data_IF_137822113887
#
_entry.id   IF_137822113887
#
_cell.length_a   1.000
_cell.length_b   1.000
_cell.length_c   1.000
_cell.angle_alpha   90.00
_cell.angle_beta   90.00
_cell.angle_gamma   90.00
#
_symmetry.space_group_name_H-M   'P 1'
#
loop_
_entity.id
_entity.type
_entity.pdbx_description
1 polymer ?
#
# COMPACT_ATOMS: atom_id res chain seq x y z
N UNK A 1 -68.88 2.68 -8.10
CA UNK A 1 -68.48 3.08 -7.48
C UNK A 1 -67.36 2.16 -6.85
N UNK A 2 -66.31 2.34 -7.06
CA UNK A 2 -65.47 1.38 -6.41
C UNK A 2 -64.81 1.89 -5.06
N UNK A 3 -65.06 1.22 -4.23
CA UNK A 3 -64.16 2.29 -2.79
C UNK A 3 -62.66 1.38 -2.46
N UNK A 4 -61.95 2.11 -2.29
CA UNK A 4 -60.63 2.03 -2.15
C UNK A 4 -60.28 0.92 -0.87
N UNK A 5 -60.09 -0.18 -0.89
CA UNK A 5 -59.15 -0.79 0.53
C UNK A 5 -58.04 -0.12 0.32
N UNK A 6 -58.25 0.45 2.14
CA UNK A 6 -56.99 0.98 2.76
C UNK A 6 -55.61 0.02 2.37
N UNK A 7 -54.33 0.35 1.76
CA UNK A 7 -53.02 -0.22 1.63
C UNK A 7 -52.75 -0.46 3.29
N UNK A 8 -52.51 -0.91 3.98
CA UNK A 8 -52.14 -2.01 5.26
C UNK A 8 -50.87 -1.22 4.37
N UNK A 9 -50.02 -0.63 5.37
CA UNK A 9 -48.65 -0.31 5.07
C UNK A 9 -48.00 -1.17 6.34
N UNK A 10 -47.16 -2.12 5.70
CA UNK A 10 -46.66 -3.04 6.00
C UNK A 10 -45.52 -2.41 6.12
N UNK A 11 -44.92 -1.90 7.69
CA UNK A 11 -43.82 -1.23 8.05
C UNK A 11 -42.97 -2.59 7.81
N UNK A 12 -41.76 -2.68 6.83
CA UNK A 12 -40.85 -3.05 6.52
C UNK A 12 -40.05 -3.00 7.60
N UNK A 13 -39.21 -3.90 8.75
CA UNK A 13 -38.89 -3.34 9.72
C UNK A 13 -37.22 -2.96 8.91
N UNK A 14 -36.86 -1.60 9.13
CA UNK A 14 -35.49 -0.87 8.94
C UNK A 14 -34.95 -2.04 9.55
N UNK A 15 -34.46 -2.58 8.47
CA UNK A 15 -32.88 -3.90 8.49
C UNK A 15 -31.70 -2.43 8.89
N UNK A 16 -31.02 -2.52 10.05
CA UNK A 16 -29.59 -1.70 10.20
C UNK A 16 -29.22 -1.51 8.73
N UNK A 17 -28.93 -0.55 8.17
CA UNK A 17 -28.16 -0.34 6.56
C UNK A 17 -27.15 -0.78 6.96
N UNK A 18 -26.23 -1.96 6.78
CA UNK A 18 -24.71 -2.58 7.15
C UNK A 18 -24.38 -1.40 6.27
N UNK A 19 -23.59 -1.11 7.09
CA UNK A 19 -22.30 0.00 6.83
C UNK A 19 -21.51 -0.75 6.02
N UNK A 20 -20.38 0.18 5.27
CA UNK A 20 -19.74 -0.53 4.25
C UNK A 20 -18.60 -1.17 5.52
N UNK A 21 -18.73 -2.47 4.94
CA UNK A 21 -17.48 -3.28 5.71
C UNK A 21 -16.23 -3.14 5.51
N UNK A 22 -15.76 -3.31 6.55
CA UNK A 22 -14.08 -2.70 6.67
C UNK A 22 -13.24 -3.60 6.38
N UNK A 23 -12.14 -2.93 5.80
CA UNK A 23 -10.99 -3.75 4.72
C UNK A 23 -10.22 -4.57 5.61
N UNK A 24 -10.64 -5.89 5.20
CA UNK A 24 -9.77 -7.18 4.98
C UNK A 24 -8.57 -7.23 4.90
N UNK A 25 -7.46 -7.15 6.06
CA UNK A 25 -6.11 -7.34 5.47
C UNK A 25 -5.24 -8.39 4.86
N UNK A 26 -4.76 -8.16 4.11
CA UNK A 26 -4.40 -9.18 2.85
C UNK A 26 -3.56 -10.37 3.20
N UNK A 27 -3.32 -10.20 4.79
CA UNK A 27 -2.61 -11.63 5.19
C UNK A 27 -1.19 -11.43 4.56
N UNK A 28 -0.78 -10.72 3.75
CA UNK A 28 0.84 -11.34 2.69
C UNK A 28 2.12 -11.50 3.90
N UNK A 29 2.35 -12.75 4.15
CA UNK A 29 3.40 -12.63 5.49
C UNK A 29 4.89 -11.76 4.15
N UNK A 30 5.47 -10.69 4.52
CA UNK A 30 6.25 -9.81 4.52
C UNK A 30 7.76 -10.59 4.97
N UNK A 31 9.08 -11.16 4.28
CA UNK A 31 10.19 -11.18 4.67
C UNK A 31 11.10 -9.80 4.84
N UNK A 32 12.02 -9.50 5.54
CA UNK A 32 12.23 -8.26 5.55
C UNK A 32 13.67 -8.31 4.53
N UNK A 33 13.27 -7.11 3.85
CA UNK A 33 13.85 -7.08 2.52
C UNK A 33 15.66 -6.91 2.47
N UNK A 34 16.43 -6.81 4.11
CA UNK A 34 17.47 -6.25 4.07
C UNK A 34 17.97 -4.92 3.73
N UNK A 35 16.98 -4.07 3.41
CA UNK A 35 17.35 -2.48 2.85
C UNK A 35 16.42 -1.85 4.12
N UNK A 36 16.81 -0.74 4.72
CA UNK A 36 15.89 -0.16 6.10
C UNK A 36 15.39 0.70 5.21
N UNK A 37 15.37 1.41 4.30
CA UNK A 37 14.49 2.21 3.34
C UNK A 37 13.51 1.68 2.55
N UNK A 38 13.66 0.24 2.20
CA UNK A 38 12.80 -0.18 1.47
C UNK A 38 11.61 -0.95 2.64
N UNK A 39 12.14 -1.22 3.76
CA UNK A 39 11.33 -2.38 5.06
C UNK A 39 10.51 -0.89 5.34
N UNK A 40 11.24 0.29 5.93
CA UNK A 40 10.14 1.52 6.31
C UNK A 40 9.02 1.61 5.55
N UNK A 41 9.14 1.46 4.23
CA UNK A 41 8.28 2.36 3.38
C UNK A 41 6.91 1.09 3.69
N UNK A 42 7.12 -0.48 3.14
CA UNK A 42 6.83 -1.83 3.39
C UNK A 42 5.76 -1.71 4.89
N UNK A 43 6.38 -1.16 5.99
CA UNK A 43 5.79 -0.83 6.95
C UNK A 43 4.36 0.02 7.19
N UNK A 44 5.05 0.94 6.37
CA UNK A 44 4.04 2.29 6.34
C UNK A 44 2.97 1.76 5.32
N UNK A 45 3.07 1.22 4.45
CA UNK A 45 1.97 0.28 3.75
C UNK A 45 0.81 -0.25 4.52
N UNK A 46 1.54 -1.08 5.34
CA UNK A 46 0.68 -2.00 6.48
C UNK A 46 -0.60 -0.90 6.97
N UNK A 47 0.24 0.25 7.53
CA UNK A 47 -1.16 1.45 7.78
C UNK A 47 -2.49 1.67 7.52
N UNK A 48 -1.99 1.72 5.52
CA UNK A 48 -3.14 1.59 4.79
C UNK A 48 -4.16 0.58 5.30
N UNK A 49 -3.74 -0.77 5.34
CA UNK A 49 -4.72 -1.63 5.49
C UNK A 49 -5.59 -1.22 6.35
N UNK A 50 -5.23 -0.48 7.71
CA UNK A 50 -6.11 -0.43 8.47
C UNK A 50 -6.87 1.04 8.67
N UNK A 51 -6.72 2.03 7.50
CA UNK A 51 -7.44 3.39 7.16
C UNK A 51 -8.73 3.12 6.13
N UNK A 52 -9.64 3.85 6.40
CA UNK A 52 -10.62 4.02 5.39
C UNK A 52 -10.13 4.52 3.78
N UNK A 53 -10.76 3.96 2.84
CA UNK A 53 -10.52 4.20 1.72
C UNK A 53 -9.71 5.49 0.88
N UNK A 54 -10.39 6.78 1.67
CA UNK A 54 -10.62 8.08 1.39
C UNK A 54 -8.86 8.30 1.61
N UNK A 55 -8.48 7.67 2.65
CA UNK A 55 -6.86 7.89 2.86
C UNK A 55 -6.30 6.84 2.63
N UNK A 56 -6.57 6.10 1.75
CA UNK A 56 -5.30 4.76 1.26
C UNK A 56 -4.38 5.61 -0.19
N UNK A 57 -4.96 6.41 -1.07
CA UNK A 57 -4.28 7.27 -2.26
C UNK A 57 -3.25 8.01 -1.53
N UNK A 58 -3.31 8.91 -0.29
CA UNK A 58 -2.12 9.49 -0.03
C UNK A 58 -1.29 8.82 0.69
N UNK A 59 -1.20 7.10 1.48
CA UNK A 59 -0.39 6.45 1.56
C UNK A 59 0.06 5.90 0.00
N UNK A 60 -0.65 5.37 -0.73
CA UNK A 60 -0.21 4.79 -2.02
C UNK A 60 0.68 5.85 -2.78
N UNK A 61 0.53 6.90 -2.69
CA UNK A 61 1.48 8.25 -3.28
C UNK A 61 3.06 8.17 -2.50
N UNK A 62 2.75 8.56 -1.27
CA UNK A 62 3.91 8.80 -0.58
C UNK A 62 4.62 7.20 -0.02
N UNK A 63 4.41 5.84 -0.31
CA UNK A 63 5.07 5.04 -0.29
C UNK A 63 5.55 4.96 -1.57
N UNK A 64 4.93 4.85 -2.82
CA UNK A 64 5.20 5.29 -4.00
C UNK A 64 6.40 5.78 -4.40
N UNK A 65 6.65 7.30 -3.98
CA UNK A 65 7.56 7.90 -4.29
C UNK A 65 8.95 7.62 -2.99
N UNK A 66 8.80 7.45 -1.69
CA UNK A 66 9.74 6.53 -0.89
C UNK A 66 10.51 5.34 -1.39
N UNK A 67 9.94 4.38 -2.18
CA UNK A 67 10.25 3.15 -2.75
C UNK A 67 11.23 3.72 -4.08
N UNK A 68 10.50 4.22 -4.67
CA UNK A 68 11.36 4.87 -6.07
C UNK A 68 12.84 5.44 -5.49
N UNK A 69 12.71 6.46 -4.42
CA UNK A 69 13.65 7.34 -3.47
C UNK A 69 14.92 6.16 -3.23
N UNK A 70 14.72 5.06 -2.71
CA UNK A 70 14.66 4.43 -2.17
C UNK A 70 15.89 3.36 -2.99
N UNK A 71 15.09 3.12 -3.97
CA UNK A 71 15.72 1.93 -5.32
C UNK A 71 16.57 3.00 -6.41
N UNK A 72 16.52 4.36 -6.28
CA UNK A 72 17.22 4.64 -6.74
C UNK A 72 18.92 5.29 -6.53
N UNK A 73 18.57 5.13 -5.05
CA UNK A 73 19.81 5.22 -4.07
C UNK A 73 20.31 4.15 -3.71
N UNK A 74 20.46 2.76 -4.11
CA UNK A 74 20.58 1.53 -4.17
C UNK A 74 21.40 1.34 -5.85
N UNK A 75 20.67 2.00 -7.03
CA UNK A 75 21.23 1.87 -8.29
C UNK A 75 22.22 3.09 -8.19
N UNK A 76 22.54 3.85 -7.59
CA UNK A 76 23.42 4.99 -7.48
C UNK A 76 25.04 4.81 -6.44
N UNK A 77 24.59 3.49 -6.14
CA UNK A 77 25.97 2.96 -5.12
C UNK A 77 26.95 2.74 -6.05
N UNK A 78 28.19 3.57 -5.89
CA UNK A 78 29.21 3.08 -6.55
C UNK A 78 29.97 1.92 -6.40
N UNK A 79 29.99 1.15 -7.43
CA UNK A 79 30.82 -0.18 -7.56
C UNK A 79 31.92 -0.17 -7.08
N UNK A 80 32.41 -1.60 -6.39
CA UNK A 80 33.78 -1.28 -5.72
C UNK A 80 34.95 -0.77 -6.88
N UNK A 81 36.11 -0.29 -6.24
CA UNK A 81 36.92 0.70 -6.75
C UNK A 81 37.72 -0.99 -8.02
N UNK A 82 37.68 -0.41 -9.07
CA UNK A 82 38.65 -1.10 -9.91
C UNK A 82 39.69 -1.54 -9.35
N UNK A 83 40.48 -3.18 -9.94
CA UNK A 83 42.12 -3.52 -9.11
C UNK A 83 42.49 -2.81 -9.91
N UNK A 84 44.25 -2.53 -9.76
CA UNK A 84 44.83 -1.50 -10.42
C UNK A 84 45.35 -2.07 -11.41
N UNK A 85 45.85 -1.71 -12.36
CA UNK A 85 46.31 -2.36 -13.72
C UNK A 85 47.29 -2.43 -13.37
N UNK A 86 48.07 -3.78 -13.85
CA UNK A 86 49.67 -4.20 -13.73
C UNK A 86 50.49 -4.25 -14.80
N UNK A 87 50.34 -2.88 -16.23
CA UNK A 87 50.06 -3.04 -17.33
C UNK A 87 51.42 -1.73 -17.20
N UNK A 88 51.44 -1.33 -16.67
CA UNK A 88 52.94 -0.12 -16.34
C UNK A 88 54.15 -0.53 -16.40
N UNK A 89 54.85 -1.66 -16.84
CA UNK A 89 56.00 -1.87 -16.72
C UNK A 89 56.38 -2.62 -17.99
N UNK A 90 56.32 -2.14 -19.41
CA UNK A 90 57.22 -2.40 -20.25
C UNK A 90 58.12 -0.81 -20.65
N UNK A 91 59.33 -1.52 -20.02
CA UNK A 91 60.22 -0.51 -20.29
C UNK A 91 60.74 -0.76 -21.65
#
# INVERSE_FOLDING_TARGET
MHEPVPQEAVAEPEAPAAGPAAPAPLNVPREPTGDAGVDAQLARLADADHLATDGHVEVYEDVHRGLRDALTALDARPGPPAPPSSYGSRS
#
